data_IF_422550368153
#
_entry.id   IF_422550368153
#
_cell.length_a   1.000
_cell.length_b   1.000
_cell.length_c   1.000
_cell.angle_alpha   90.00
_cell.angle_beta   90.00
_cell.angle_gamma   90.00
#
_symmetry.space_group_name_H-M   'P 1'
#
loop_
_entity.id
_entity.type
_entity.pdbx_description
1 polymer ?
#
# COMPACT_ATOMS: atom_id res chain seq x y z
N UNK A 1 -35.53 17.99 -38.46
CA UNK A 1 -36.29 16.21 -38.39
C UNK A 1 -35.10 15.72 -37.35
N UNK A 2 -35.82 15.61 -36.22
CA UNK A 2 -35.39 14.86 -34.80
C UNK A 2 -35.48 13.51 -34.24
N UNK A 3 -35.34 12.72 -33.46
CA UNK A 3 -35.90 11.56 -33.35
C UNK A 3 -34.60 11.43 -32.45
N UNK A 4 -35.00 10.80 -31.20
CA UNK A 4 -36.04 10.32 -30.04
C UNK A 4 -35.19 10.31 -28.75
N UNK A 5 -36.15 10.61 -27.73
CA UNK A 5 -35.79 10.14 -26.63
C UNK A 5 -35.76 8.99 -26.22
N UNK A 6 -35.51 8.45 -25.06
CA UNK A 6 -35.71 7.41 -24.72
C UNK A 6 -35.19 6.26 -23.50
N UNK A 7 -35.57 7.20 -22.38
CA UNK A 7 -35.56 7.14 -20.62
C UNK A 7 -35.17 5.88 -20.35
N UNK A 8 -34.14 5.14 -19.82
CA UNK A 8 -34.36 4.48 -18.75
C UNK A 8 -34.18 5.01 -17.35
N UNK A 9 -35.23 5.32 -16.75
CA UNK A 9 -35.64 5.40 -15.47
C UNK A 9 -34.77 3.88 -14.91
N UNK A 10 -33.85 3.96 -14.40
CA UNK A 10 -33.87 3.49 -13.27
C UNK A 10 -33.63 4.51 -11.94
N UNK A 11 -34.75 4.35 -11.43
CA UNK A 11 -34.89 5.09 -9.67
C UNK A 11 -33.56 4.39 -8.83
N UNK A 12 -32.35 4.71 -9.27
CA UNK A 12 -31.60 4.63 -8.14
C UNK A 12 -31.64 5.78 -7.05
N UNK A 13 -31.98 5.34 -6.22
CA UNK A 13 -32.60 6.21 -4.61
C UNK A 13 -31.52 6.26 -4.29
N UNK A 14 -30.80 7.59 -4.46
CA UNK A 14 -30.34 8.82 -3.71
C UNK A 14 -29.40 8.23 -2.21
N UNK A 15 -28.36 7.53 -2.74
CA UNK A 15 -27.87 7.59 -1.41
C UNK A 15 -26.37 8.75 -0.81
N UNK A 16 -26.89 9.87 -0.27
CA UNK A 16 -26.47 10.96 -0.78
C UNK A 16 -25.18 10.81 -0.05
N UNK A 17 -24.37 11.97 -0.46
CA UNK A 17 -22.38 11.99 0.00
C UNK A 17 -22.38 12.26 1.21
N UNK A 18 -21.51 11.67 2.08
CA UNK A 18 -21.07 12.28 3.07
C UNK A 18 -21.76 11.85 4.18
N UNK A 19 -20.84 11.47 5.46
CA UNK A 19 -21.60 11.39 6.48
C UNK A 19 -22.54 12.72 6.93
N UNK A 20 -24.03 12.51 8.13
CA UNK A 20 -24.03 13.68 8.70
C UNK A 20 -23.38 14.36 9.36
N UNK A 21 -23.43 15.73 9.45
CA UNK A 21 -22.82 16.57 10.34
C UNK A 21 -22.17 15.92 11.48
N UNK A 22 -22.92 15.23 12.33
CA UNK A 22 -22.81 15.23 13.72
C UNK A 22 -22.17 13.85 13.52
N UNK A 23 -21.77 13.12 12.72
CA UNK A 23 -21.30 12.08 12.35
C UNK A 23 -19.88 12.17 12.15
N UNK A 24 -19.79 13.28 11.66
CA UNK A 24 -18.67 13.48 10.37
C UNK A 24 -17.68 14.47 11.34
N UNK A 25 -18.21 14.89 12.84
CA UNK A 25 -17.59 15.58 14.02
C UNK A 25 -17.56 14.52 14.88
N UNK A 26 -17.83 13.35 14.76
CA UNK A 26 -17.39 12.35 15.30
C UNK A 26 -15.94 11.52 15.17
N UNK A 27 -16.09 11.24 13.78
CA UNK A 27 -15.22 10.86 12.81
C UNK A 27 -14.15 11.73 12.90
N UNK A 28 -13.80 13.02 12.77
CA UNK A 28 -12.95 14.09 12.73
C UNK A 28 -12.46 14.56 14.03
N UNK A 29 -13.04 14.33 15.12
CA UNK A 29 -12.81 14.28 16.67
C UNK A 29 -11.90 12.61 16.60
N UNK A 30 -12.28 11.55 16.34
CA UNK A 30 -11.42 10.54 16.39
C UNK A 30 -10.24 10.70 15.76
N UNK A 31 -10.29 11.14 14.34
CA UNK A 31 -8.93 11.55 13.90
C UNK A 31 -8.07 12.85 14.56
N UNK A 32 -8.39 13.88 15.00
CA UNK A 32 -7.96 14.78 15.39
C UNK A 32 -7.03 14.06 17.22
N UNK A 33 -7.74 13.07 17.30
CA UNK A 33 -7.72 12.61 18.91
C UNK A 33 -6.35 11.25 18.56
N UNK A 34 -6.70 11.19 17.49
CA UNK A 34 -5.69 9.28 17.20
C UNK A 34 -3.87 9.93 17.06
N UNK A 35 -3.50 9.14 18.42
CA UNK A 35 -1.61 9.25 18.83
C UNK A 35 -1.12 8.60 17.22
N UNK A 36 -1.76 7.97 16.42
CA UNK A 36 -1.34 6.77 15.15
C UNK A 36 -0.65 8.06 13.91
N UNK A 37 0.29 7.43 13.16
CA UNK A 37 0.63 8.30 11.68
C UNK A 37 -0.73 8.62 11.31
N UNK A 38 -1.93 7.95 11.23
CA UNK A 38 -3.13 8.33 10.69
C UNK A 38 -3.42 9.66 11.22
N UNK A 39 -3.85 9.75 11.98
CA UNK A 39 -3.90 10.98 12.76
C UNK A 39 -3.11 12.33 13.03
N UNK A 40 -1.70 11.66 12.83
CA UNK A 40 -0.77 12.79 12.80
C UNK A 40 -0.74 13.72 11.25
N UNK A 41 -0.68 12.64 10.62
CA UNK A 41 -1.03 12.97 8.73
C UNK A 41 -2.10 14.08 8.51
N UNK A 42 -3.60 13.14 8.96
CA UNK A 42 -4.93 14.42 9.04
C UNK A 42 -4.35 15.68 10.05
N UNK A 43 -3.61 15.74 11.37
CA UNK A 43 -3.68 17.09 11.84
C UNK A 43 -2.84 17.95 11.02
N UNK A 44 -1.78 17.26 10.41
CA UNK A 44 -1.04 18.44 9.56
C UNK A 44 -1.59 18.49 8.20
N UNK A 45 -2.29 17.76 7.48
CA UNK A 45 -2.99 17.90 6.02
C UNK A 45 -3.82 18.96 6.51
N UNK A 46 -4.59 19.21 7.70
CA UNK A 46 -5.68 20.11 8.25
C UNK A 46 -4.94 21.56 8.48
N UNK A 47 -4.21 21.76 8.58
CA UNK A 47 -2.78 23.20 8.66
C UNK A 47 -2.41 23.76 7.18
N UNK A 48 -2.77 22.88 6.35
CA UNK A 48 -2.51 22.98 4.52
C UNK A 48 -1.34 22.95 3.82
N UNK A 49 -0.29 22.14 4.80
CA UNK A 49 0.93 21.33 4.21
C UNK A 49 0.90 20.55 3.58
N UNK A 50 1.73 20.35 2.47
CA UNK A 50 1.39 19.70 0.88
C UNK A 50 2.48 18.72 1.82
N UNK A 51 1.81 17.00 0.87
CA UNK A 51 2.38 15.74 1.42
C UNK A 51 3.99 15.91 1.54
N UNK A 52 4.60 16.55 0.38
CA UNK A 52 6.30 16.97 0.57
C UNK A 52 6.36 16.93 1.91
N UNK A 53 6.17 18.22 2.33
CA UNK A 53 6.43 18.56 3.70
C UNK A 53 5.97 18.13 4.70
N UNK A 54 5.06 16.99 4.75
CA UNK A 54 4.58 16.50 6.02
C UNK A 54 5.55 14.91 6.03
N UNK A 55 5.98 14.64 5.00
CA UNK A 55 6.78 13.64 4.91
C UNK A 55 7.68 13.91 5.19
N UNK A 56 8.44 15.23 5.11
CA UNK A 56 9.43 15.74 6.13
C UNK A 56 9.49 15.83 7.26
N UNK A 57 8.25 16.14 7.24
CA UNK A 57 8.62 16.71 9.00
C UNK A 57 8.27 15.01 9.89
N UNK A 58 7.47 13.98 9.10
CA UNK A 58 7.10 12.94 9.96
C UNK A 58 8.55 11.89 9.86
N UNK A 59 9.57 12.68 8.98
CA UNK A 59 11.13 12.00 8.80
C UNK A 59 10.55 10.10 7.74
N UNK A 60 9.81 10.54 7.43
CA UNK A 60 9.37 9.42 6.22
C UNK A 60 10.11 9.28 4.56
N UNK A 61 10.63 8.64 4.24
CA UNK A 61 11.20 8.66 2.84
C UNK A 61 10.47 9.26 1.81
N UNK A 62 9.28 8.96 1.61
CA UNK A 62 7.86 9.39 0.70
C UNK A 62 7.17 9.62 1.14
N UNK A 63 6.26 10.45 -0.21
CA UNK A 63 5.38 11.48 0.18
C UNK A 63 4.03 10.55 -0.08
N UNK A 64 4.41 9.12 -0.75
CA UNK A 64 3.15 8.03 -0.94
C UNK A 64 2.14 7.72 0.44
N UNK A 65 2.98 7.78 1.22
CA UNK A 65 2.94 7.65 2.82
C UNK A 65 1.23 8.51 2.84
N UNK A 66 2.18 9.50 2.75
CA UNK A 66 0.90 10.59 3.40
C UNK A 66 -0.01 10.73 2.83
N UNK A 67 0.01 10.69 0.98
CA UNK A 67 -1.25 10.48 0.17
C UNK A 67 -2.38 9.09 0.32
N UNK A 68 -1.50 7.74 0.93
CA UNK A 68 -2.20 6.77 1.71
C UNK A 68 -3.26 7.34 2.53
N UNK A 69 -2.52 7.38 3.66
CA UNK A 69 -3.10 8.63 4.81
C UNK A 69 -4.41 9.12 4.78
N UNK A 70 -3.56 10.33 3.79
CA UNK A 70 -4.93 11.45 3.56
C UNK A 70 -6.42 10.55 2.84
N UNK A 71 -6.10 9.75 1.74
CA UNK A 71 -7.03 9.19 1.33
C UNK A 71 -7.61 8.24 2.28
N UNK A 72 -7.51 7.46 3.30
CA UNK A 72 -7.98 6.86 4.08
C UNK A 72 -8.92 7.74 5.20
N UNK A 73 -8.57 9.08 5.32
CA UNK A 73 -8.92 10.01 6.23
C UNK A 73 -9.97 10.25 5.57
N UNK A 74 -10.04 10.67 4.17
CA UNK A 74 -11.44 11.01 3.27
C UNK A 74 -12.25 9.81 3.08
N UNK A 75 -11.54 8.54 3.19
CA UNK A 75 -13.17 7.03 3.12
C UNK A 75 -13.76 7.10 4.42
N UNK A 76 -12.91 7.76 5.95
CA UNK A 76 -13.84 8.00 6.82
C UNK A 76 -14.45 8.77 6.59
N UNK A 77 -14.07 10.57 6.33
CA UNK A 77 -14.70 11.38 6.41
C UNK A 77 -16.03 11.63 5.39
N UNK A 78 -15.67 11.64 3.90
CA UNK A 78 -16.37 11.94 2.94
C UNK A 78 -16.94 11.21 1.90
N UNK A 79 -17.44 9.90 1.81
CA UNK A 79 -17.45 9.06 1.11
C UNK A 79 -16.53 8.42 -0.05
N UNK A 80 -15.50 9.08 -0.14
CA UNK A 80 -14.37 8.48 -0.97
C UNK A 80 -13.85 7.09 -0.87
N UNK A 81 -14.51 5.93 -1.39
CA UNK A 81 -14.49 5.22 -0.87
C UNK A 81 -13.46 4.02 -2.34
N UNK A 82 -12.52 3.73 -2.21
CA UNK A 82 -11.27 3.16 -3.30
C UNK A 82 -12.22 1.83 -3.67
N UNK A 83 -11.84 2.28 -5.31
CA UNK A 83 -12.49 0.76 -6.19
C UNK A 83 -11.53 -0.49 -6.32
N UNK A 84 -10.40 0.02 -6.34
CA UNK A 84 -9.15 -0.79 -6.33
C UNK A 84 -9.55 -2.25 -5.25
N UNK A 85 -8.95 -3.21 -5.50
CA UNK A 85 -9.41 -4.43 -4.77
C UNK A 85 -8.23 -4.62 -3.55
N UNK A 86 -7.33 -4.44 -3.79
CA UNK A 86 -5.92 -4.39 -2.80
C UNK A 86 -6.13 -3.69 -1.74
N UNK A 87 -6.20 -2.21 -2.45
CA UNK A 87 -6.86 -0.77 -1.38
C UNK A 87 -8.23 -0.90 -0.41
N UNK A 88 -9.00 -1.49 -1.41
CA UNK A 88 -10.26 -1.58 -0.29
C UNK A 88 -10.08 -2.67 0.63
N UNK A 89 -9.63 -4.19 0.28
CA UNK A 89 -9.40 -4.45 1.15
C UNK A 89 -8.70 -3.95 2.57
N UNK A 90 -7.29 -3.40 2.37
CA UNK A 90 -6.70 -2.42 3.05
C UNK A 90 -7.57 -1.37 4.10
N UNK A 91 -8.32 -1.18 3.72
CA UNK A 91 -9.02 0.13 4.16
C UNK A 91 -10.22 -1.32 4.94
N UNK A 92 -11.24 -1.86 4.42
CA UNK A 92 -11.86 -2.60 5.23
C UNK A 92 -11.07 -3.27 6.23
N UNK A 93 -9.77 -3.60 6.75
CA UNK A 93 -9.22 -4.11 7.89
C UNK A 93 -9.48 -2.93 8.68
N UNK A 94 -9.05 -1.45 8.78
CA UNK A 94 -8.97 -0.44 9.39
C UNK A 94 -10.28 -0.29 10.08
N UNK A 95 -11.40 -0.54 9.25
CA UNK A 95 -12.51 -0.40 9.84
C UNK A 95 -13.09 -1.24 10.51
N UNK A 96 -12.63 -2.69 10.20
CA UNK A 96 -13.02 -3.52 11.53
C UNK A 96 -12.53 -3.35 12.38
N UNK A 97 -11.37 -2.91 12.50
CA UNK A 97 -10.39 -2.19 14.05
C UNK A 97 -11.48 -1.04 14.17
N UNK A 98 -11.33 -0.22 13.71
CA UNK A 98 -12.35 0.89 14.66
C UNK A 98 -13.59 0.61 15.13
N UNK A 99 -14.29 -0.24 14.15
CA UNK A 99 -15.20 -1.12 15.03
C UNK A 99 -15.71 -1.76 16.08
N UNK A 100 -14.12 -2.43 16.26
CA UNK A 100 -13.66 -2.90 17.52
C UNK A 100 -13.46 -2.81 18.98
N UNK A 101 -12.07 -1.53 18.64
CA UNK A 101 -11.02 -0.85 19.87
C UNK A 101 -12.34 0.27 20.33
N UNK A 102 -13.66 0.96 19.82
CA UNK A 102 -13.86 1.66 19.88
C UNK A 102 -15.27 1.55 20.15
N UNK A 103 -16.16 2.42 21.46
CA UNK A 103 -17.73 2.41 21.31
C UNK A 103 -17.82 4.02 20.60
N UNK A 104 -18.76 3.41 19.11
CA UNK A 104 -19.57 4.48 18.48
C UNK A 104 -20.53 5.19 18.77
N UNK A 105 -21.07 6.24 18.56
CA UNK A 105 -22.75 6.25 18.43
C UNK A 105 -23.43 5.26 17.29
N UNK A 106 -24.75 5.47 17.47
CA UNK A 106 -25.36 4.41 16.72
C UNK A 106 -25.51 4.74 15.63
N UNK A 107 -25.04 6.05 14.97
CA UNK A 107 -25.63 6.54 13.57
C UNK A 107 -23.72 6.40 13.28
N UNK A 108 -23.17 6.19 13.42
CA UNK A 108 -21.65 6.79 13.06
C UNK A 108 -21.38 5.20 13.48
N UNK A 109 -21.82 4.18 14.21
CA UNK A 109 -21.43 2.56 14.10
C UNK A 109 -22.04 2.21 12.30
N UNK A 110 -23.56 2.34 12.02
CA UNK A 110 -24.36 2.20 11.34
C UNK A 110 -23.53 3.02 9.63
N UNK A 111 -22.98 3.80 9.94
CA UNK A 111 -22.41 4.51 8.76
C UNK A 111 -20.68 4.25 8.56
N UNK A 112 -20.01 3.77 9.91
CA UNK A 112 -18.90 2.70 9.33
C UNK A 112 -19.39 1.24 8.75
N UNK A 113 -20.18 0.95 9.33
CA UNK A 113 -20.48 -0.40 8.86
C UNK A 113 -20.93 -0.67 7.30
N UNK A 114 -21.94 0.43 7.07
CA UNK A 114 -22.45 0.07 5.39
C UNK A 114 -21.30 0.47 4.97
N UNK A 115 -20.15 1.10 5.29
CA UNK A 115 -18.71 1.53 4.54
C UNK A 115 -18.24 0.05 4.23
N UNK A 116 -17.46 -0.34 5.89
CA UNK A 116 -17.01 -1.85 5.95
C UNK A 116 -17.68 -2.46 4.49
N UNK A 117 -19.34 -2.74 4.44
CA UNK A 117 -19.34 -3.89 3.90
C UNK A 117 -19.04 -3.49 1.95
N UNK A 118 -19.38 -2.16 1.68
CA UNK A 118 -18.84 -1.59 0.42
C UNK A 118 -17.31 -1.98 0.05
N UNK A 119 -16.61 -2.13 1.05
CA UNK A 119 -14.97 -2.22 0.69
C UNK A 119 -14.70 -3.63 0.63
N UNK A 120 -15.79 -4.27 1.70
CA UNK A 120 -15.70 -6.00 1.85
C UNK A 120 -16.06 -6.20 -0.28
N UNK A 121 -16.91 -5.86 -0.60
CA UNK A 121 -17.76 -5.96 -1.80
C UNK A 121 -16.33 -5.52 -2.94
N UNK A 122 -16.05 -4.53 -2.83
CA UNK A 122 -14.70 -3.80 -3.77
C UNK A 122 -13.64 -4.73 -3.60
N UNK A 123 -13.12 -5.33 -2.72
CA UNK A 123 -12.25 -6.28 -2.48
C UNK A 123 -12.35 -7.72 -2.63
N UNK A 124 -13.74 -8.06 -3.05
CA UNK A 124 -14.17 -9.52 -3.46
C UNK A 124 -14.01 -9.42 -5.10
N UNK A 125 -14.73 -8.14 -5.70
CA UNK A 125 -14.68 -8.05 -7.27
C UNK A 125 -13.54 -9.03 -8.21
N UNK A 126 -13.87 -9.80 -8.87
CA UNK A 126 -13.01 -10.82 -9.51
C UNK A 126 -12.64 -10.09 -10.35
N UNK A 127 -13.52 -9.33 -11.43
CA UNK A 127 -13.42 -8.34 -12.65
C UNK A 127 -12.18 -7.60 -12.17
N UNK A 128 -12.24 -6.47 -11.37
CA UNK A 128 -11.90 -5.23 -10.87
C UNK A 128 -10.14 -5.82 -10.45
N UNK A 129 -10.48 -7.12 -9.78
CA UNK A 129 -8.40 -8.10 -9.44
C UNK A 129 -8.22 -8.45 -10.51
N UNK A 130 -8.56 -8.37 -11.75
CA UNK A 130 -7.90 -9.08 -12.77
C UNK A 130 -7.05 -8.00 -13.47
N UNK A 131 -8.05 -6.63 -13.63
CA UNK A 131 -7.39 -5.48 -13.66
C UNK A 131 -6.55 -4.79 -13.38
N UNK A 132 -6.57 -5.04 -12.01
CA UNK A 132 -5.25 -4.52 -11.11
C UNK A 132 -3.87 -5.36 -11.28
N UNK A 133 -4.32 -6.56 -11.20
CA UNK A 133 -3.22 -7.60 -11.99
C UNK A 133 -2.41 -7.57 -12.97
N UNK A 134 -3.07 -7.10 -14.09
CA UNK A 134 -2.76 -6.93 -15.53
C UNK A 134 -2.08 -5.17 -15.38
N UNK A 135 -2.74 -4.21 -14.52
CA UNK A 135 -1.64 -3.16 -14.43
C UNK A 135 -0.92 -3.05 -14.23
N UNK A 136 -0.78 -4.18 -12.94
CA UNK A 136 0.67 -4.09 -12.05
C UNK A 136 1.69 -5.30 -12.68
N UNK A 137 1.12 -6.04 -13.87
CA UNK A 137 1.85 -6.67 -14.54
C UNK A 137 3.10 -5.52 -15.52
N UNK A 138 1.36 -4.69 -15.63
CA UNK A 138 2.09 -3.78 -17.24
C UNK A 138 3.43 -2.61 -16.16
N UNK A 139 3.21 -2.46 -15.29
CA UNK A 139 3.80 -1.60 -14.37
C UNK A 139 5.44 -1.82 -13.98
N UNK A 140 5.09 -2.76 -13.67
CA UNK A 140 6.54 -4.28 -14.18
C UNK A 140 6.78 -4.01 -15.34
N UNK A 141 6.70 -4.41 -16.16
CA UNK A 141 7.03 -4.49 -17.82
C UNK A 141 7.38 -3.10 -18.00
N UNK A 142 6.98 -2.11 -17.60
CA UNK A 142 7.35 -0.47 -17.76
C UNK A 142 8.49 -0.26 -17.60
N UNK A 143 8.53 -0.61 -16.06
CA UNK A 143 10.13 -0.37 -14.96
C UNK A 143 10.63 -1.57 -15.92
N UNK A 144 10.58 -2.76 -16.01
CA UNK A 144 11.48 -3.45 -16.60
C UNK A 144 12.21 -3.33 -17.78
N UNK A 145 12.02 -1.78 -18.37
CA UNK A 145 12.14 -1.54 -19.91
C UNK A 145 12.94 -0.67 -19.26
N UNK A 146 13.67 0.28 -18.31
CA UNK A 146 14.35 1.08 -18.25
C UNK A 146 15.68 0.34 -17.53
N UNK A 147 15.84 -0.95 -17.08
CA UNK A 147 17.20 -1.31 -17.27
C UNK A 147 17.93 -0.68 -16.19
N UNK A 148 17.03 -0.20 -14.86
CA UNK A 148 18.10 0.39 -13.40
C UNK A 148 18.77 -0.36 -12.83
N UNK A 149 20.08 -0.37 -12.60
CA UNK A 149 20.52 -1.14 -11.22
C UNK A 149 20.44 -0.53 -10.08
N UNK A 150 20.31 -1.64 -9.17
CA UNK A 150 20.02 -1.32 -7.58
C UNK A 150 19.41 -2.46 -6.88
N UNK A 151 19.01 -2.28 -5.78
CA UNK A 151 18.28 -3.08 -4.94
C UNK A 151 17.39 -2.93 -5.32
N UNK A 152 16.12 -4.10 -5.69
CA UNK A 152 14.86 -4.44 -6.07
C UNK A 152 14.14 -4.90 -4.93
N UNK A 153 12.95 -4.71 -4.72
CA UNK A 153 12.29 -5.16 -3.67
C UNK A 153 10.85 -5.84 -4.98
N UNK A 154 10.59 -7.21 -4.25
CA UNK A 154 9.39 -7.73 -4.71
C UNK A 154 8.81 -8.79 -3.87
N UNK A 155 6.85 -9.08 -4.18
CA UNK A 155 6.55 -9.78 -3.87
C UNK A 155 5.63 -11.01 -4.51
N UNK A 156 4.82 -11.81 -3.92
CA UNK A 156 3.74 -12.55 -4.69
C UNK A 156 2.69 -12.04 -4.37
N UNK A 157 1.40 -12.32 -5.74
CA UNK A 157 0.57 -11.20 -5.29
C UNK A 157 -0.89 -12.19 -4.02
N UNK A 158 -0.27 -13.17 -3.36
CA UNK A 158 -0.73 -14.01 -2.66
C UNK A 158 -0.67 -12.91 -1.21
N UNK A 159 0.98 -12.76 -1.32
CA UNK A 159 1.58 -12.23 0.07
C UNK A 159 1.02 -10.55 0.36
N UNK A 160 1.16 -10.09 -1.18
CA UNK A 160 0.11 -8.61 -0.88
C UNK A 160 -1.38 -8.95 -0.41
N UNK A 161 -1.99 -9.39 -0.94
CA UNK A 161 -3.64 -10.02 -0.30
C UNK A 161 -3.74 -10.74 0.88
N UNK A 162 -2.44 -11.32 1.01
CA UNK A 162 -2.89 -12.14 2.39
C UNK A 162 -1.77 -11.59 3.63
N UNK A 163 -1.21 -10.45 3.78
CA UNK A 163 -0.16 -10.13 4.89
C UNK A 163 0.38 -11.20 5.67
N UNK A 164 1.72 -11.83 5.43
CA UNK A 164 1.99 -13.02 6.41
C UNK A 164 2.19 -12.47 8.28
N UNK A 165 2.16 -11.30 8.60
CA UNK A 165 1.78 -10.52 9.54
C UNK A 165 0.91 -9.66 10.08
N UNK A 166 -0.47 -9.82 9.91
CA UNK A 166 -1.48 -8.42 9.28
C UNK A 166 -1.62 -7.71 10.66
N UNK A 167 -0.94 -8.23 11.78
CA UNK A 167 -1.19 -7.36 13.21
C UNK A 167 -0.02 -6.65 12.79
N UNK A 168 1.01 -6.42 12.39
CA UNK A 168 2.05 -5.82 12.56
C UNK A 168 2.07 -4.72 10.95
N UNK A 169 0.92 -5.41 9.97
CA UNK A 169 1.36 -5.29 8.61
C UNK A 169 2.34 -5.49 7.74
N UNK A 170 3.37 -6.13 8.49
CA UNK A 170 4.46 -6.95 7.84
C UNK A 170 4.03 -8.16 6.76
N UNK A 171 4.29 -7.77 5.73
CA UNK A 171 4.08 -9.19 4.48
C UNK A 171 5.83 -9.67 3.69
N UNK A 172 5.79 -10.60 3.49
CA UNK A 172 6.90 -11.38 2.86
C UNK A 172 7.73 -10.30 1.61
N UNK A 173 8.52 -10.04 2.07
CA UNK A 173 9.33 -8.98 0.58
C UNK A 173 10.22 -9.59 0.29
N UNK A 174 11.10 -10.05 -0.70
CA UNK A 174 11.95 -10.47 -1.45
C UNK A 174 12.91 -9.04 -1.33
N UNK A 175 14.21 -9.07 -1.04
CA UNK A 175 14.76 -8.17 -1.60
C UNK A 175 16.55 -8.60 -2.16
N UNK A 176 16.76 -8.15 -2.80
CA UNK A 176 17.73 -8.56 -4.09
C UNK A 176 18.79 -7.42 -4.63
N UNK A 177 19.44 -7.78 -5.07
CA UNK A 177 20.78 -6.69 -6.04
C UNK A 177 21.04 -7.25 -6.91
N UNK A 178 21.43 -6.19 -8.03
CA UNK A 178 22.02 -6.41 -9.36
C UNK A 178 22.78 -5.41 -9.73
N UNK A 179 23.86 -6.22 -10.09
CA UNK A 179 24.98 -4.98 -10.52
C UNK A 179 24.60 -4.25 -11.95
N UNK A 180 24.29 -4.88 -13.41
CA UNK A 180 24.01 -4.17 -14.47
C UNK A 180 22.97 -4.36 -14.69
N UNK A 181 21.67 -4.59 -13.87
CA UNK A 181 20.24 -4.47 -14.43
C UNK A 181 19.63 -5.17 -13.34
N UNK A 182 18.67 -4.96 -12.06
CA UNK A 182 18.23 -5.25 -11.46
C UNK A 182 16.80 -5.85 -11.50
N UNK A 183 16.35 -5.45 -13.21
CA UNK A 183 15.34 -6.41 -13.72
C UNK A 183 15.65 -7.15 -14.26
N UNK A 184 16.50 -7.37 -15.41
CA UNK A 184 16.88 -9.09 -15.64
C UNK A 184 17.28 -9.80 -14.84
N UNK A 185 18.08 -9.37 -13.48
CA UNK A 185 18.14 -10.37 -12.61
C UNK A 185 16.79 -10.84 -11.67
N UNK A 186 15.60 -10.16 -11.94
CA UNK A 186 14.50 -10.47 -11.46
C UNK A 186 13.91 -11.75 -12.58
N UNK A 187 13.73 -10.95 -13.74
CA UNK A 187 13.12 -11.81 -15.24
C UNK A 187 14.27 -13.34 -14.78
N UNK A 188 15.44 -13.71 -14.36
CA UNK A 188 15.72 -15.04 -14.64
C UNK A 188 15.86 -15.18 -13.97
N UNK A 189 15.62 -14.72 -12.49
CA UNK A 189 15.22 -15.70 -10.90
C UNK A 189 13.38 -16.23 -11.34
N UNK A 190 12.53 -14.90 -11.98
CA UNK A 190 11.11 -15.49 -12.18
C UNK A 190 11.09 -17.21 -13.24
N UNK A 191 11.87 -16.91 -14.52
CA UNK A 191 11.95 -17.87 -15.15
C UNK A 191 12.61 -19.33 -14.77
N UNK A 192 12.98 -18.96 -13.84
CA UNK A 192 14.25 -20.35 -13.38
C UNK A 192 13.47 -20.99 -11.93
N UNK A 193 12.22 -20.30 -10.93
CA UNK A 193 11.82 -20.84 -9.66
C UNK A 193 10.50 -20.80 -10.35
N UNK A 194 10.00 -22.33 -10.48
CA UNK A 194 9.06 -22.48 -10.54
C UNK A 194 8.00 -21.97 -9.32
N UNK A 195 7.78 -20.86 -9.18
CA UNK A 195 7.07 -19.71 -8.13
C UNK A 195 5.71 -20.13 -9.09
N UNK A 196 4.45 -20.55 -8.25
CA UNK A 196 3.13 -20.75 -8.02
C UNK A 196 2.46 -19.16 -8.69
N UNK A 197 2.88 -17.98 -8.89
CA UNK A 197 2.30 -16.82 -8.90
C UNK A 197 3.24 -16.37 -9.77
N UNK A 198 3.17 -15.05 -10.95
CA UNK A 198 3.72 -14.73 -11.57
C UNK A 198 4.21 -12.85 -10.56
N UNK A 199 5.62 -12.61 -9.71
CA UNK A 199 5.81 -11.74 -8.57
C UNK A 199 5.67 -10.66 -9.31
N UNK A 200 5.47 -9.43 -8.42
CA UNK A 200 5.09 -7.82 -8.48
C UNK A 200 6.18 -7.45 -7.83
N UNK A 201 6.92 -6.51 -8.79
CA UNK A 201 7.75 -5.61 -8.82
C UNK A 201 7.33 -4.39 -8.30
N UNK A 202 8.11 -3.82 -6.98
CA UNK A 202 7.54 -2.92 -5.91
C UNK A 202 8.05 -2.04 -5.77
N UNK A 203 9.56 -2.05 -5.40
CA UNK A 203 10.43 -0.91 -5.62
C UNK A 203 11.58 -1.22 -5.94
N UNK A 204 12.49 0.02 -6.36
CA UNK A 204 13.92 -0.35 -6.76
C UNK A 204 14.50 1.12 -6.23
N UNK A 205 15.41 0.59 -5.43
CA UNK A 205 16.37 1.82 -4.86
C UNK A 205 17.42 1.73 -5.72
N UNK A 206 18.14 2.89 -6.54
CA UNK A 206 18.85 3.20 -7.15
C UNK A 206 19.95 3.38 -6.58
N UNK A 207 20.91 2.58 -6.92
CA UNK A 207 22.50 3.12 -6.92
C UNK A 207 22.90 3.90 -7.44
N UNK A 208 24.08 4.91 -7.24
CA UNK A 208 24.62 5.51 -8.32
C UNK A 208 25.61 4.52 -8.60
N UNK A 209 25.56 4.33 -9.86
CA UNK A 209 26.06 3.43 -11.22
C UNK A 209 28.01 3.43 -10.14
N UNK A 210 28.47 4.29 -9.53
CA UNK A 210 29.88 4.42 -8.78
C UNK A 210 30.46 2.77 -7.88
N UNK A 211 28.93 2.71 -7.11
CA UNK A 211 29.08 1.89 -6.00
C UNK A 211 28.49 0.07 -6.53
N UNK A 212 29.10 -1.21 -6.19
CA UNK A 212 28.67 -2.20 -6.12
C UNK A 212 27.72 -2.55 -5.06
N UNK A 213 26.48 -3.25 -5.82
CA UNK A 213 25.14 -3.63 -5.07
C UNK A 213 25.15 -4.52 -4.35
N UNK A 214 26.14 -5.27 -4.05
CA UNK A 214 26.32 -6.54 -3.51
C UNK A 214 26.16 -5.71 -1.76
N UNK A 215 27.25 -5.03 -1.45
CA UNK A 215 27.15 -4.72 -0.20
C UNK A 215 26.32 -3.09 0.03
N UNK A 216 25.37 -2.94 -0.72
CA UNK A 216 24.51 -2.17 -0.70
C UNK A 216 23.01 -3.46 0.24
N UNK A 217 23.16 -4.23 -0.42
CA UNK A 217 22.24 -5.61 -0.35
C UNK A 217 22.58 -6.06 1.26
N UNK A 218 24.28 -6.41 1.46
CA UNK A 218 24.27 -6.52 2.51
C UNK A 218 23.72 -5.70 3.68
N UNK A 219 23.94 -4.37 3.52
CA UNK A 219 23.13 -3.37 4.78
C UNK A 219 21.90 -3.51 4.69
N UNK A 220 21.21 -3.90 3.67
CA UNK A 220 19.77 -4.05 3.85
C UNK A 220 19.31 -5.26 4.45
N UNK A 221 19.80 -6.27 3.64
CA UNK A 221 19.88 -7.41 5.26
C UNK A 221 20.33 -7.25 6.56
N UNK A 222 21.13 -7.23 6.62
CA UNK A 222 21.76 -6.70 8.01
C UNK A 222 21.12 -5.91 9.21
N UNK A 223 20.43 -4.74 8.22
CA UNK A 223 19.60 -4.06 8.65
C UNK A 223 17.65 -4.65 9.40
N UNK A 224 17.27 -5.47 8.21
CA UNK A 224 16.19 -6.44 8.39
C UNK A 224 16.20 -7.58 9.44
N UNK A 225 17.52 -8.21 9.25
CA UNK A 225 17.77 -8.79 10.99
C UNK A 225 18.03 -8.19 12.07
N UNK A 226 18.41 -7.45 11.99
CA UNK A 226 18.76 -6.58 13.47
C UNK A 226 17.51 -6.01 13.72
N UNK A 227 16.53 -5.74 13.07
CA UNK A 227 15.31 -5.49 13.34
C UNK A 227 14.48 -6.57 13.42
N UNK A 228 14.82 -8.08 13.98
CA UNK A 228 13.96 -9.05 13.81
C UNK A 228 12.54 -9.59 12.72
N UNK A 229 12.97 -8.13 11.80
CA UNK A 229 12.46 -8.88 10.44
C UNK A 229 12.84 -10.33 9.68
N UNK A 230 13.22 -11.06 10.62
CA UNK A 230 13.95 -12.56 9.56
C UNK A 230 13.58 -12.72 8.80
N UNK A 231 14.47 -14.01 8.06
CA UNK A 231 13.67 -14.54 7.01
C UNK A 231 12.70 -15.88 7.87
N UNK A 232 11.26 -15.86 7.07
CA UNK A 232 10.31 -16.86 7.67
C UNK A 232 11.45 -18.21 7.68
N UNK A 233 11.35 -18.83 8.57
CA UNK A 233 11.96 -20.48 8.39
C UNK A 233 11.19 -21.04 8.40
N UNK A 234 10.43 -21.15 6.87
CA UNK A 234 10.31 -22.43 6.23
C UNK A 234 11.07 -22.75 5.29
N UNK A 235 11.36 -23.80 5.36
CA UNK A 235 13.20 -24.63 4.70
C UNK A 235 12.28 -24.45 2.81
N UNK A 236 11.85 -23.62 2.32
CA UNK A 236 11.61 -23.03 1.47
C UNK A 236 11.94 -21.89 0.28
N UNK A 237 11.72 -21.00 1.54
CA UNK A 237 11.63 -19.46 1.43
C UNK A 237 13.11 -18.72 1.77
N UNK A 238 13.92 -18.80 0.22
CA UNK A 238 15.68 -18.39 0.42
C UNK A 238 15.86 -17.12 1.31
N UNK A 239 16.93 -16.86 1.77
CA UNK A 239 17.53 -16.17 2.48
C UNK A 239 17.49 -14.63 2.20
N UNK A 240 16.76 -14.29 1.35
CA UNK A 240 16.72 -12.94 0.72
C UNK A 240 14.75 -12.86 0.93
N UNK A 241 13.86 -13.39 1.61
CA UNK A 241 12.54 -13.20 2.46
C UNK A 241 12.77 -12.87 3.27
N UNK A 242 11.66 -11.54 4.13
CA UNK A 242 11.97 -10.76 5.23
C UNK A 242 10.63 -10.52 5.10
N UNK A 243 10.05 -11.01 6.32
CA UNK A 243 9.00 -10.14 7.51
C UNK A 243 8.54 -8.59 7.18
N UNK A 244 8.63 -7.54 6.54
CA UNK A 244 8.25 -6.87 6.83
C UNK A 244 7.56 -5.24 6.20
N UNK A 245 7.43 -4.12 5.82
CA UNK A 245 6.93 -3.24 5.18
C UNK A 245 7.42 -2.67 4.02
N UNK A 246 7.08 -1.91 3.30
CA UNK A 246 7.37 -1.31 2.13
C UNK A 246 8.01 -0.06 3.16
N UNK A 247 7.37 0.60 3.53
CA UNK A 247 8.10 1.80 4.47
C UNK A 247 8.99 1.51 5.30
N UNK A 248 9.83 0.78 6.33
CA UNK A 248 10.92 -0.17 6.45
C UNK A 248 11.60 0.52 5.14
N UNK A 249 11.85 -0.55 4.38
CA UNK A 249 12.38 -0.53 3.45
C UNK A 249 13.40 0.90 2.41
N UNK A 250 12.06 1.12 2.32
CA UNK A 250 11.77 3.11 2.15
C UNK A 250 13.07 4.08 3.01
N UNK A 251 12.74 3.75 4.34
CA UNK A 251 13.84 4.48 5.49
C UNK A 251 14.83 3.94 5.34
N UNK A 252 14.93 2.39 5.44
CA UNK A 252 16.91 2.05 5.07
C UNK A 252 17.11 2.65 3.44
N UNK A 253 16.35 3.12 2.50
CA UNK A 253 16.97 3.59 1.24
C UNK A 253 17.55 4.96 1.77
N UNK A 254 16.05 5.65 2.21
CA UNK A 254 16.77 7.19 2.51
C UNK A 254 18.22 6.98 4.07
N UNK A 255 18.51 6.37 4.29
CA UNK A 255 19.71 6.54 5.14
C UNK A 255 20.57 6.09 4.78
N UNK A 256 20.48 5.98 3.34
CA UNK A 256 21.87 5.04 2.43
C UNK A 256 21.61 6.10 1.60
N UNK A 257 21.02 7.09 1.25
CA UNK A 257 20.64 8.34 0.72
C UNK A 257 20.92 7.80 -0.81
N UNK A 258 19.94 6.48 -1.15
CA UNK A 258 19.24 5.56 -2.51
C UNK A 258 18.12 6.31 -2.89
N UNK A 259 17.99 6.54 -4.03
CA UNK A 259 16.95 6.97 -5.18
C UNK A 259 15.67 5.68 -5.03
N UNK A 260 14.44 6.55 -4.53
CA UNK A 260 13.59 5.40 -4.79
C UNK A 260 12.39 5.85 -5.96
N UNK A 261 12.35 4.05 -6.49
CA UNK A 261 11.64 4.52 -7.52
C UNK A 261 10.33 3.31 -7.13
N UNK A 262 9.69 4.39 -7.23
CA UNK A 262 7.89 3.23 -6.98
C UNK A 262 7.83 2.75 -8.15
N UNK A 263 7.17 1.33 -8.51
CA UNK A 263 6.87 0.90 -9.61
C UNK A 263 5.48 0.57 -9.52
N UNK A 264 5.33 -0.68 -8.75
CA UNK A 264 3.91 -0.68 -7.79
C UNK A 264 3.77 -0.86 -6.34
N UNK A 265 2.34 0.23 -6.16
CA UNK A 265 2.63 0.90 -4.41
C UNK A 265 1.14 -0.41 -4.10
N UNK A 266 1.76 -0.96 -3.12
CA UNK A 266 1.18 -1.32 -2.65
C UNK A 266 0.91 -1.29 -0.90
N UNK A 267 -0.44 -0.51 -0.80
CA UNK A 267 -0.05 -0.52 0.76
C UNK A 267 -0.70 -1.62 1.96
N UNK A 268 0.19 -1.98 1.76
CA UNK A 268 0.33 -2.83 3.41
C UNK A 268 -0.27 -2.14 4.52
N UNK A 269 -1.53 -2.38 4.66
CA UNK A 269 -2.05 -1.66 5.95
C UNK A 269 -1.11 -1.52 7.17
N UNK A 270 -0.98 -0.89 7.91
CA UNK A 270 -0.54 -0.95 9.05
C UNK A 270 -1.31 -0.72 10.24
N UNK A 271 -1.44 -1.87 11.39
CA UNK A 271 -2.52 -1.04 12.08
C UNK A 271 -3.03 -0.20 12.62
#
# INVERSE_FOLDING_TARGET
>A
MPLGDGGHGDTDADVPGGPEPAVKDELRRYLEADDSRLGEVFRLSQQGRSADSIATELGVATSNFVWNMTRLSHAILDADLPSAPSLAASFASKFRTMLKLRTWSPEARLYLSARLERLEQASEDSEARVEEEEISEDNTRAAEREEVPGIYVYSLPHYLRHPYEPALGHTLLKVGTSDSDAIRRFREQTRTTALPEEPVLLRIYVTGGTERNGPIEAQFHRLLRSASHAPTATRSAGREWFSTTLGFLDEIASMLDLKITVVNDYSVGSA
#
